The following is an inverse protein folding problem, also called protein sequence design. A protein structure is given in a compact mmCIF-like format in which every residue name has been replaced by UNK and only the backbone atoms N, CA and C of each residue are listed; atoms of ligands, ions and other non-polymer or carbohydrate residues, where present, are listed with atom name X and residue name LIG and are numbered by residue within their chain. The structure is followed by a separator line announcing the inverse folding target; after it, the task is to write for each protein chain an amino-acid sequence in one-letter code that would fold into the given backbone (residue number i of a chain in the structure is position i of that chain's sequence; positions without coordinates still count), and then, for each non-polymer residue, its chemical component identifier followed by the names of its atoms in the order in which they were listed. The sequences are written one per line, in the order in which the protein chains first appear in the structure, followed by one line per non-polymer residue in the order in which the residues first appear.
data_IF_524543012110
#
_entry.id   IF_524543012110
#
_cell.length_a   1.000
_cell.length_b   1.000
_cell.length_c   1.000
_cell.angle_alpha   90.00
_cell.angle_beta   90.00
_cell.angle_gamma   90.00
#
_symmetry.space_group_name_H-M   'P 1'
#
loop_
_entity.id
_entity.type
_entity.pdbx_description
1 polymer ?
#
# COMPACT_ATOMS: atom_id res chain seq x y z
N UNK A 1 45.00 14.21 -4.65
CA UNK A 1 44.26 14.17 -3.38
C UNK A 1 42.97 14.21 -4.27
N UNK A 2 42.13 13.07 -4.94
CA UNK A 2 40.80 13.33 -5.39
C UNK A 2 40.00 13.99 -4.39
N UNK A 3 39.04 15.44 -4.86
CA UNK A 3 38.14 15.67 -3.90
C UNK A 3 36.63 15.83 -4.58
N UNK A 4 36.00 15.13 -3.75
CA UNK A 4 34.50 14.43 -4.27
C UNK A 4 33.80 15.76 -3.83
N UNK A 5 32.94 16.31 -4.42
CA UNK A 5 32.34 17.60 -3.89
C UNK A 5 30.45 16.37 -3.30
N UNK A 6 30.16 17.10 -2.17
CA UNK A 6 29.38 16.33 -1.15
C UNK A 6 28.59 17.32 -0.64
N UNK A 7 26.81 17.54 -0.85
CA UNK A 7 25.72 17.93 -0.27
C UNK A 7 25.43 17.21 0.86
N UNK A 8 24.89 17.96 2.07
CA UNK A 8 24.24 17.08 3.43
C UNK A 8 23.25 16.74 3.17
N UNK A 9 23.15 15.55 3.58
CA UNK A 9 21.92 14.90 3.35
C UNK A 9 20.30 15.67 3.35
N UNK A 10 20.54 16.27 4.81
CA UNK A 10 19.77 16.92 5.01
C UNK A 10 19.23 18.14 4.13
N UNK A 11 19.96 19.19 3.60
CA UNK A 11 19.92 20.29 2.23
C UNK A 11 20.32 19.77 0.80
N UNK A 12 20.51 18.63 0.35
CA UNK A 12 20.48 18.14 -1.23
C UNK A 12 19.07 18.02 -1.10
N UNK A 13 18.02 17.45 -0.38
CA UNK A 13 16.92 17.72 -0.42
C UNK A 13 16.14 19.13 -1.31
N UNK A 14 16.76 20.04 -0.39
CA UNK A 14 16.38 21.67 -0.80
C UNK A 14 17.15 22.01 -1.97
N UNK A 15 18.38 21.19 -3.18
CA UNK A 15 18.30 21.29 -4.08
C UNK A 15 17.63 20.85 -5.39
N UNK A 16 18.33 21.46 -6.16
CA UNK A 16 17.05 20.64 -7.89
C UNK A 16 17.57 19.01 -7.86
N UNK A 17 16.47 17.99 -8.39
CA UNK A 17 16.32 16.61 -8.10
C UNK A 17 17.79 16.02 -8.74
N UNK A 18 18.60 16.36 -9.58
CA UNK A 18 19.56 15.95 -9.81
C UNK A 18 21.14 16.08 -9.42
N UNK A 19 20.40 17.00 -7.91
CA UNK A 19 21.58 17.28 -7.23
C UNK A 19 21.62 15.68 -6.25
N UNK A 20 20.54 14.98 -5.83
CA UNK A 20 20.53 13.78 -5.06
C UNK A 20 21.43 12.82 -5.53
N UNK A 21 21.16 12.62 -6.27
CA UNK A 21 21.80 11.34 -6.80
C UNK A 21 23.73 11.98 -7.34
N UNK A 22 23.79 13.27 -7.74
CA UNK A 22 25.52 13.70 -7.72
C UNK A 22 26.17 14.04 -6.83
N UNK A 23 25.06 14.21 -5.73
CA UNK A 23 26.34 14.93 -4.47
C UNK A 23 25.55 14.57 -3.14
N UNK A 24 24.42 13.68 -3.33
CA UNK A 24 24.03 13.11 -1.68
C UNK A 24 25.08 11.97 -1.02
N UNK A 25 25.81 12.41 0.40
CA UNK A 25 26.68 12.06 0.96
C UNK A 25 26.36 10.42 1.07
N UNK A 26 24.89 9.98 1.14
CA UNK A 26 24.90 8.58 1.19
C UNK A 26 25.41 7.73 -0.46
N UNK A 27 25.52 8.52 -1.30
CA UNK A 27 26.18 7.46 -2.40
C UNK A 27 27.48 7.79 -2.99
N UNK A 28 28.19 8.67 -1.77
CA UNK A 28 29.68 8.76 -1.90
C UNK A 28 30.42 7.61 -1.07
N UNK A 29 31.46 7.05 -1.97
CA UNK A 29 31.99 5.65 -1.01
C UNK A 29 32.78 6.25 -0.32
N UNK A 30 32.77 5.65 1.32
CA UNK A 30 33.88 6.12 1.92
C UNK A 30 32.79 7.27 3.47
N UNK A 31 31.79 8.25 2.83
CA UNK A 31 31.66 9.51 3.06
C UNK A 31 31.01 8.99 4.57
N UNK A 32 29.96 7.62 4.28
CA UNK A 32 29.35 7.40 5.69
C UNK A 32 27.54 7.58 5.24
N UNK A 33 26.92 7.43 6.16
CA UNK A 33 25.59 7.98 6.33
C UNK A 33 25.44 8.93 7.69
N UNK A 34 25.98 10.06 7.11
CA UNK A 34 26.21 11.59 7.51
C UNK A 34 25.00 12.47 6.91
N UNK A 35 24.39 13.17 8.27
CA UNK A 35 23.55 14.51 8.00
C UNK A 35 24.77 15.43 7.67
N UNK A 36 25.78 15.57 7.51
CA UNK A 36 26.63 16.83 6.86
C UNK A 36 26.29 18.25 7.28
N UNK A 37 25.31 18.36 8.55
CA UNK A 37 24.82 19.70 9.01
C UNK A 37 25.48 20.06 10.44
N UNK A 38 26.81 19.83 10.42
CA UNK A 38 27.53 19.69 11.66
C UNK A 38 27.24 21.14 12.62
N UNK A 39 27.50 21.97 11.38
CA UNK A 39 27.65 23.42 11.84
C UNK A 39 26.53 24.24 12.72
N UNK A 40 25.27 24.12 11.75
CA UNK A 40 23.93 24.71 12.64
C UNK A 40 23.97 23.74 13.58
N UNK A 41 23.42 22.79 14.01
CA UNK A 41 23.62 21.62 14.97
C UNK A 41 24.48 22.02 16.16
N UNK A 42 25.40 22.58 16.30
CA UNK A 42 26.31 22.98 17.19
C UNK A 42 26.00 24.50 17.50
N UNK A 43 25.29 25.00 16.51
CA UNK A 43 25.25 26.57 17.00
C UNK A 43 24.10 26.63 17.60
N UNK A 44 23.19 25.73 17.36
CA UNK A 44 21.65 25.87 18.36
C UNK A 44 22.58 25.97 19.81
N UNK A 45 22.80 25.27 20.84
CA UNK A 45 23.52 25.87 21.87
C UNK A 45 23.62 26.76 21.98
N UNK A 46 24.45 27.73 21.43
CA UNK A 46 24.49 29.35 21.63
C UNK A 46 23.55 30.33 21.35
N UNK A 47 22.37 29.64 20.93
CA UNK A 47 21.34 30.37 21.17
C UNK A 47 20.92 30.55 22.97
N UNK A 48 21.51 29.75 23.74
CA UNK A 48 21.03 30.22 25.13
C UNK A 48 21.60 30.86 25.90
N UNK A 49 23.14 31.54 25.30
CA UNK A 49 23.92 32.77 25.46
C UNK A 49 23.56 34.00 24.65
N UNK A 50 22.79 34.22 23.85
CA UNK A 50 22.38 34.95 22.77
C UNK A 50 21.73 36.37 23.24
N UNK A 51 21.00 36.03 24.22
CA UNK A 51 20.40 37.20 25.22
C UNK A 51 21.63 38.48 26.38
N UNK A 52 22.22 36.97 26.64
CA UNK A 52 23.42 37.85 27.64
C UNK A 52 24.52 38.27 26.79
N UNK A 53 24.81 37.80 25.51
CA UNK A 53 25.18 38.50 24.96
C UNK A 53 25.02 40.15 23.86
N UNK A 54 23.55 39.59 24.13
CA UNK A 54 22.89 40.75 23.15
C UNK A 54 23.48 42.35 23.95
N UNK A 55 23.96 42.63 25.16
CA UNK A 55 23.97 43.72 25.86
C UNK A 55 25.29 44.12 26.31
N UNK A 56 26.44 42.69 25.43
CA UNK A 56 27.73 43.10 25.69
C UNK A 56 28.37 44.15 24.90
N UNK A 57 29.53 45.03 25.23
CA UNK A 57 30.36 45.15 24.36
C UNK A 57 30.75 44.73 23.10
N UNK A 58 31.32 44.80 22.06
CA UNK A 58 31.96 44.19 21.09
C UNK A 58 32.73 43.04 21.72
N UNK A 59 34.07 43.71 22.01
CA UNK A 59 34.86 42.92 22.46
C UNK A 59 34.67 41.41 23.31
N UNK A 60 33.86 42.43 24.44
CA UNK A 60 33.31 41.06 25.33
C UNK A 60 32.38 39.63 24.85
N UNK A 61 31.38 40.26 23.71
CA UNK A 61 30.56 39.61 23.49
C UNK A 61 31.19 38.74 22.33
N UNK A 62 32.59 39.56 21.71
CA UNK A 62 33.12 38.08 21.48
C UNK A 62 34.01 37.03 21.98
N UNK A 63 34.85 37.31 22.96
CA UNK A 63 35.29 36.61 24.33
C UNK A 63 34.52 35.36 24.48
N UNK A 64 33.10 35.99 24.89
CA UNK A 64 32.28 35.30 25.69
C UNK A 64 31.23 33.72 24.54
N UNK A 65 31.72 34.74 23.09
CA UNK A 65 31.10 33.39 22.43
C UNK A 65 32.03 32.35 21.85
N UNK A 66 33.76 33.00 22.14
CA UNK A 66 34.86 31.96 21.69
C UNK A 66 34.77 31.04 23.27
N UNK A 67 34.59 31.36 24.06
CA UNK A 67 34.53 30.80 25.40
C UNK A 67 33.73 29.47 24.79
N UNK A 68 32.35 29.97 24.75
CA UNK A 68 31.48 28.84 24.68
C UNK A 68 31.53 28.02 23.49
N UNK A 69 32.14 28.04 21.80
CA UNK A 69 32.60 27.82 20.80
C UNK A 69 33.98 26.38 21.31
N UNK A 70 34.69 27.08 22.56
CA UNK A 70 36.04 26.36 22.99
C UNK A 70 35.58 24.79 23.74
N UNK A 71 34.70 25.31 25.09
CA UNK A 71 33.82 24.68 26.12
C UNK A 71 33.38 23.51 24.87
N UNK A 72 32.76 23.87 24.33
CA UNK A 72 31.76 22.90 22.64
C UNK A 72 32.94 22.12 22.63
N UNK A 73 34.11 22.46 21.86
CA UNK A 73 34.88 21.59 21.41
C UNK A 73 35.46 20.51 22.04
N UNK A 74 36.19 21.26 23.21
CA UNK A 74 36.69 20.33 24.49
C UNK A 74 36.08 19.06 24.76
N UNK A 75 34.16 19.62 25.17
CA UNK A 75 33.34 18.44 25.40
C UNK A 75 33.15 17.43 24.42
N UNK A 76 33.40 18.08 22.71
CA UNK A 76 33.82 16.89 21.88
C UNK A 76 35.07 16.20 21.73
N UNK A 77 36.00 16.73 22.10
CA UNK A 77 37.10 15.88 21.83
C UNK A 77 37.20 15.11 23.60
N UNK A 78 36.81 15.15 24.37
CA UNK A 78 36.79 14.29 25.72
C UNK A 78 35.57 13.14 25.35
N UNK A 79 34.50 13.33 24.82
CA UNK A 79 33.49 12.37 24.86
C UNK A 79 33.49 11.82 23.19
N UNK A 80 34.52 12.13 22.20
CA UNK A 80 34.61 11.44 21.56
C UNK A 80 34.77 9.67 21.26
N UNK A 81 35.70 9.26 22.04
CA UNK A 81 35.82 7.77 22.08
C UNK A 81 34.84 7.59 22.37
N UNK A 82 33.99 7.48 23.23
CA UNK A 82 32.72 6.69 24.16
C UNK A 82 31.74 6.76 22.96
N UNK A 83 31.05 7.69 22.05
CA UNK A 83 30.56 8.12 21.29
C UNK A 83 30.93 7.71 19.79
N UNK A 84 32.30 7.41 19.37
CA UNK A 84 32.49 6.17 18.65
C UNK A 84 32.97 4.72 18.89
N UNK A 85 32.80 4.69 19.80
CA UNK A 85 32.52 3.43 20.35
C UNK A 85 31.16 2.52 20.18
N UNK A 86 30.16 3.48 20.95
CA UNK A 86 28.68 3.39 20.45
C UNK A 86 27.98 3.27 18.90
N UNK A 87 28.77 4.56 18.30
CA UNK A 87 28.63 4.24 17.13
C UNK A 87 28.95 3.06 16.42
N UNK A 88 30.13 2.44 16.13
CA UNK A 88 30.59 1.54 16.08
C UNK A 88 29.53 -0.06 16.18
N UNK A 89 29.26 0.15 17.89
CA UNK A 89 28.37 -1.13 17.83
C UNK A 89 27.15 -1.31 16.99
N UNK A 90 26.54 0.17 16.53
CA UNK A 90 25.45 0.60 16.22
C UNK A 90 25.33 0.37 14.65
N UNK A 91 27.00 0.52 14.17
CA UNK A 91 26.68 0.39 12.60
C UNK A 91 26.74 -1.29 12.31
N UNK A 92 28.29 -2.08 13.82
CA UNK A 92 27.88 -3.57 12.98
C UNK A 92 26.82 -3.82 12.97
N UNK A 93 25.80 -3.73 13.97
CA UNK A 93 25.09 -4.35 13.90
C UNK A 93 23.47 -4.16 12.76
N UNK A 94 23.81 -2.44 12.42
CA UNK A 94 22.88 -2.15 11.07
C UNK A 94 23.57 -3.12 9.53
N UNK A 95 25.38 -3.33 9.95
CA UNK A 95 25.97 -4.18 8.56
C UNK A 95 24.95 -5.34 7.97
N UNK A 96 25.08 -5.96 9.37
CA UNK A 96 24.35 -7.60 9.25
C UNK A 96 22.87 -7.35 9.07
N UNK A 97 22.08 -6.25 9.36
CA UNK A 97 20.75 -6.03 9.04
C UNK A 97 20.78 -5.74 7.61
N UNK A 98 21.31 -4.96 7.06
CA UNK A 98 21.58 -4.54 5.62
C UNK A 98 21.89 -5.61 4.83
N UNK A 99 23.04 -6.21 5.00
CA UNK A 99 23.38 -7.55 4.30
C UNK A 99 22.22 -8.35 4.06
N UNK A 100 21.61 -9.23 4.85
CA UNK A 100 20.54 -9.70 5.06
C UNK A 100 19.57 -9.25 4.05
N UNK A 101 19.46 -8.42 4.27
CA UNK A 101 18.26 -7.64 3.59
C UNK A 101 18.32 -7.64 1.89
N UNK A 102 19.82 -6.77 1.67
CA UNK A 102 20.40 -7.17 0.36
C UNK A 102 20.43 -8.41 -0.26
N UNK A 103 20.65 -9.66 0.10
CA UNK A 103 20.91 -10.77 -0.08
C UNK A 103 20.06 -10.97 -0.76
N UNK A 104 18.69 -10.91 0.38
CA UNK A 104 17.59 -11.27 0.07
C UNK A 104 16.82 -11.08 -1.49
N UNK A 105 17.06 -9.92 -1.32
CA UNK A 105 16.82 -9.21 -3.29
C UNK A 105 17.53 -9.12 -4.20
N UNK A 106 18.70 -9.72 -3.77
CA UNK A 106 19.69 -10.20 -5.23
C UNK A 106 19.26 -11.83 -5.04
N UNK A 107 18.58 -12.57 -4.18
CA UNK A 107 17.83 -13.90 -4.98
C UNK A 107 16.85 -14.06 -5.29
N UNK A 108 15.91 -12.92 -5.18
CA UNK A 108 14.24 -12.56 -6.01
C UNK A 108 14.68 -12.32 -7.21
N UNK A 109 15.60 -11.23 -7.48
CA UNK A 109 16.46 -10.74 -8.68
C UNK A 109 16.80 -11.59 -9.82
N UNK A 110 16.85 -11.25 -11.11
CA UNK A 110 17.18 -11.95 -12.05
C UNK A 110 19.03 -11.83 -12.31
N UNK A 111 20.04 -13.16 -12.13
CA UNK A 111 21.07 -13.18 -11.92
C UNK A 111 22.00 -11.95 -12.81
N UNK A 112 21.31 -12.14 -14.13
CA UNK A 112 21.98 -11.38 -15.37
C UNK A 112 21.66 -9.91 -14.58
N UNK A 113 20.70 -9.48 -14.43
CA UNK A 113 20.52 -7.77 -14.40
C UNK A 113 21.21 -7.41 -12.94
N UNK A 114 21.59 -8.13 -12.20
CA UNK A 114 22.08 -7.95 -10.90
C UNK A 114 23.52 -8.17 -11.30
N UNK A 115 24.55 -8.61 -12.46
CA UNK A 115 25.36 -8.44 -12.51
C UNK A 115 25.52 -7.07 -14.04
N UNK A 116 24.17 -6.76 -14.30
CA UNK A 116 24.45 -5.85 -14.95
C UNK A 116 24.20 -4.30 -14.52
N UNK A 117 23.61 -4.16 -13.20
CA UNK A 117 23.58 -3.74 -12.22
C UNK A 117 24.92 -2.59 -11.88
N UNK A 118 25.21 -3.95 -11.22
CA UNK A 118 26.76 -3.83 -10.20
C UNK A 118 27.79 -3.58 -10.83
N UNK A 119 27.88 -3.62 -12.75
CA UNK A 119 29.13 -3.04 -13.31
C UNK A 119 28.02 -1.52 -13.58
N UNK A 120 27.12 -1.26 -13.61
CA UNK A 120 26.36 -0.06 -14.37
C UNK A 120 27.05 1.17 -13.19
N UNK A 121 26.66 0.41 -11.47
CA UNK A 121 27.17 1.14 -10.40
C UNK A 121 28.49 1.22 -10.39
N UNK A 122 29.24 0.37 -10.18
CA UNK A 122 30.80 0.89 -10.56
C UNK A 122 31.53 1.98 -11.54
N UNK A 123 30.67 1.50 -12.82
CA UNK A 123 31.19 2.72 -13.63
C UNK A 123 31.02 3.96 -13.53
N UNK A 124 29.57 3.92 -13.12
CA UNK A 124 29.37 5.12 -12.62
C UNK A 124 30.17 6.55 -11.32
N UNK A 125 30.21 5.53 -10.45
CA UNK A 125 30.95 5.84 -9.32
C UNK A 125 32.57 6.06 -9.81
N UNK A 126 32.90 5.24 -10.99
CA UNK A 126 34.71 5.88 -11.22
C UNK A 126 34.61 7.09 -12.27
N UNK A 127 33.08 7.15 -12.90
CA UNK A 127 32.99 8.30 -13.71
C UNK A 127 32.55 9.72 -12.95
N UNK A 128 32.47 9.70 -11.90
CA UNK A 128 31.80 10.36 -10.71
C UNK A 128 32.50 12.27 -10.77
N UNK A 129 33.85 11.76 -10.71
CA UNK A 129 34.61 13.03 -10.63
C UNK A 129 34.86 14.07 -11.33
N UNK A 130 35.12 13.51 -12.77
CA UNK A 130 34.85 14.29 -13.89
C UNK A 130 33.49 14.46 -14.87
N UNK A 131 32.26 13.57 -14.30
CA UNK A 131 30.86 13.47 -14.34
C UNK A 131 30.10 13.32 -13.18
N UNK A 132 29.73 14.37 -12.99
CA UNK A 132 28.60 13.95 -11.47
C UNK A 132 27.48 13.27 -12.34
N UNK A 133 27.36 13.83 -13.84
CA UNK A 133 26.33 12.72 -14.26
C UNK A 133 25.77 11.49 -14.61
N UNK A 134 26.86 10.90 -14.55
CA UNK A 134 26.95 9.45 -14.42
C UNK A 134 26.44 8.90 -12.97
N UNK A 135 26.07 9.42 -12.29
CA UNK A 135 25.06 9.06 -11.05
C UNK A 135 24.03 9.01 -11.59
N UNK A 136 23.51 9.46 -12.52
CA UNK A 136 22.04 9.40 -12.86
C UNK A 136 21.82 7.68 -12.79
N UNK A 137 22.61 6.52 -12.84
CA UNK A 137 22.09 5.40 -12.93
C UNK A 137 21.23 5.32 -11.91
N UNK A 138 21.64 6.13 -10.49
CA UNK A 138 21.08 5.70 -9.78
C UNK A 138 19.76 6.71 -9.35
N UNK A 139 19.18 7.37 -10.39
CA UNK A 139 18.21 7.93 -10.52
C UNK A 139 16.93 6.66 -11.00
N UNK A 140 15.52 7.02 -10.39
CA UNK A 140 14.62 6.04 -10.93
C UNK A 140 13.90 7.07 -12.42
N UNK A 141 14.43 6.57 -13.26
CA UNK A 141 13.74 7.35 -14.39
C UNK A 141 12.68 7.32 -14.42
N UNK A 142 11.40 7.73 -14.01
CA UNK A 142 10.23 7.73 -14.79
C UNK A 142 10.04 8.22 -15.83
N UNK A 143 10.36 7.77 -17.15
CA UNK A 143 10.22 7.81 -18.41
C UNK A 143 8.64 8.29 -18.94
N UNK A 144 8.50 9.55 -18.77
CA UNK A 144 7.55 9.69 -18.83
C UNK A 144 7.14 9.90 -20.39
N UNK A 145 6.53 8.64 -21.18
CA UNK A 145 5.57 8.70 -22.43
C UNK A 145 6.50 8.59 -23.76
N UNK A 146 7.53 7.43 -23.91
CA UNK A 146 8.03 7.40 -24.89
C UNK A 146 7.87 5.96 -25.27
N UNK A 147 7.38 5.69 -26.75
CA UNK A 147 7.38 4.09 -26.65
C UNK A 147 9.02 3.44 -26.73
N UNK A 148 9.13 2.66 -25.48
CA UNK A 148 10.69 1.92 -26.13
C UNK A 148 10.60 1.24 -26.74
N UNK A 149 11.86 1.73 -27.55
CA UNK A 149 12.57 1.06 -28.69
C UNK A 149 13.55 -0.49 -28.41
N UNK A 150 12.98 -1.26 -27.54
CA UNK A 150 13.66 -2.47 -27.52
C UNK A 150 13.05 -4.05 -27.60
N UNK A 151 13.48 -4.89 -28.11
CA UNK A 151 12.79 -5.55 -28.81
C UNK A 151 12.20 -6.22 -27.92
N UNK A 152 11.02 -6.88 -28.33
CA UNK A 152 9.93 -7.53 -27.71
C UNK A 152 9.72 -9.05 -26.75
N UNK A 153 11.20 -9.31 -27.21
CA UNK A 153 11.59 -10.95 -27.11
C UNK A 153 12.13 -11.64 -26.10
N UNK A 154 12.84 -10.36 -25.25
CA UNK A 154 13.03 -11.11 -23.46
C UNK A 154 12.11 -10.38 -22.61
N UNK A 155 10.54 -10.59 -23.03
CA UNK A 155 9.76 -10.24 -21.81
C UNK A 155 9.09 -11.36 -20.83
N UNK A 156 9.13 -12.28 -22.07
CA UNK A 156 7.84 -13.26 -21.73
C UNK A 156 8.52 -14.72 -20.51
N UNK A 157 8.89 -14.55 -19.57
CA UNK A 157 8.55 -15.50 -18.45
C UNK A 157 8.28 -15.53 -17.55
N UNK A 158 7.76 -13.80 -16.80
CA UNK A 158 7.47 -13.79 -15.69
C UNK A 158 5.78 -13.63 -15.94
N UNK A 159 5.16 -15.03 -15.35
CA UNK A 159 3.52 -15.05 -15.63
C UNK A 159 2.78 -14.15 -14.88
N UNK A 160 2.50 -13.13 -15.20
CA UNK A 160 2.16 -11.69 -13.88
C UNK A 160 1.14 -12.31 -13.55
N UNK A 161 0.46 -12.11 -12.45
CA UNK A 161 -0.52 -12.72 -11.80
C UNK A 161 -2.39 -12.04 -12.37
N UNK A 162 -2.92 -13.15 -12.93
CA UNK A 162 -3.77 -13.08 -13.23
C UNK A 162 -5.04 -12.10 -12.75
N UNK A 163 -5.60 -11.44 -14.06
CA UNK A 163 -6.97 -10.41 -13.05
C UNK A 163 -8.15 -11.48 -13.17
N UNK A 164 -9.40 -11.06 -12.77
CA UNK A 164 -10.48 -11.60 -12.45
C UNK A 164 -11.27 -11.98 -14.09
N UNK A 165 -11.07 -10.44 -15.04
CA UNK A 165 -11.20 -11.46 -16.19
C UNK A 165 -10.51 -12.32 -16.90
N UNK A 166 -9.52 -12.32 -16.83
CA UNK A 166 -8.51 -13.36 -17.57
C UNK A 166 -8.82 -14.56 -16.79
N UNK A 167 -9.44 -14.70 -15.85
CA UNK A 167 -9.39 -16.14 -14.89
C UNK A 167 -10.50 -16.50 -15.80
N UNK A 168 -11.75 -15.44 -15.88
CA UNK A 168 -13.21 -16.17 -16.30
C UNK A 168 -13.36 -16.54 -17.89
N UNK A 169 -11.93 -15.78 -18.61
CA UNK A 169 -12.01 -15.86 -19.80
C UNK A 169 -11.19 -17.29 -20.01
N UNK A 170 -10.57 -18.14 -19.47
CA UNK A 170 -9.62 -19.12 -19.30
C UNK A 170 -10.52 -20.29 -18.88
N UNK A 171 -11.93 -19.79 -17.90
CA UNK A 171 -12.67 -20.86 -17.27
C UNK A 171 -13.87 -21.10 -18.77
N UNK A 172 -13.92 -19.71 -19.64
CA UNK A 172 -14.89 -20.05 -20.11
C UNK A 172 -14.02 -20.80 -21.78
N UNK A 173 -13.57 -20.71 -22.01
CA UNK A 173 -12.38 -21.29 -22.88
C UNK A 173 -12.21 -22.79 -23.00
N UNK A 174 -12.02 -23.37 -21.72
CA UNK A 174 -11.64 -24.95 -21.02
C UNK A 174 -13.34 -25.44 -20.98
N UNK A 175 -14.49 -24.50 -20.97
CA UNK A 175 -15.71 -25.40 -21.14
C UNK A 175 -16.53 -25.40 -22.38
N UNK A 176 -15.66 -24.87 -23.46
CA UNK A 176 -15.97 -24.64 -24.79
C UNK A 176 -15.46 -26.06 -25.44
N UNK A 177 -14.38 -26.93 -24.72
CA UNK A 177 -13.81 -27.83 -25.64
C UNK A 177 -14.68 -28.98 -24.75
N UNK A 178 -15.37 -29.10 -24.28
CA UNK A 178 -15.82 -30.57 -23.35
C UNK A 178 -17.40 -30.61 -23.92
N UNK A 179 -18.03 -29.76 -24.90
CA UNK A 179 -19.32 -30.00 -25.30
C UNK A 179 -19.31 -31.26 -26.07
N UNK A 180 -19.45 -32.60 -25.34
CA UNK A 180 -20.33 -34.02 -25.17
C UNK A 180 -21.23 -33.60 -24.44
N UNK A 181 -22.53 -33.49 -24.32
CA UNK A 181 -23.40 -34.10 -23.34
C UNK A 181 -23.47 -32.97 -21.93
N UNK A 182 -24.22 -32.28 -21.85
CA UNK A 182 -25.09 -31.41 -20.71
C UNK A 182 -23.94 -30.84 -19.78
N UNK A 183 -22.92 -30.38 -20.04
CA UNK A 183 -22.10 -29.91 -18.97
C UNK A 183 -22.49 -28.44 -19.31
N UNK A 184 -22.93 -27.67 -18.10
CA UNK A 184 -23.82 -26.38 -17.89
C UNK A 184 -22.62 -25.15 -18.36
N UNK A 185 -23.29 -24.88 -19.83
CA UNK A 185 -22.35 -23.80 -20.19
C UNK A 185 -22.75 -22.52 -19.55
N UNK A 186 -21.70 -21.88 -18.52
CA UNK A 186 -22.10 -20.90 -18.09
C UNK A 186 -21.68 -20.25 -16.80
N UNK A 187 -20.96 -21.53 -16.04
CA UNK A 187 -21.08 -21.68 -14.49
C UNK A 187 -20.15 -20.49 -14.09
N UNK A 188 -19.24 -20.70 -14.64
CA UNK A 188 -18.06 -19.57 -14.06
C UNK A 188 -18.52 -17.80 -14.57
N UNK A 189 -19.22 -17.63 -15.38
CA UNK A 189 -20.23 -16.53 -15.29
C UNK A 189 -21.04 -16.40 -14.66
N UNK A 190 -21.64 -17.75 -13.93
CA UNK A 190 -22.49 -16.97 -12.79
C UNK A 190 -21.98 -17.02 -11.69
N UNK A 191 -20.73 -17.58 -11.11
CA UNK A 191 -20.02 -17.59 -10.04
C UNK A 191 -19.34 -16.03 -10.02
N UNK A 192 -18.74 -15.50 -11.05
CA UNK A 192 -18.56 -13.96 -11.13
C UNK A 192 -19.38 -13.24 -11.30
N UNK A 193 -20.83 -13.26 -11.51
CA UNK A 193 -22.24 -12.72 -11.25
C UNK A 193 -21.97 -12.23 -9.49
N UNK A 194 -21.86 -13.72 -8.73
CA UNK A 194 -22.39 -13.87 -7.27
C UNK A 194 -20.91 -12.96 -6.63
N UNK A 195 -19.87 -13.26 -7.05
CA UNK A 195 -18.68 -12.27 -6.71
C UNK A 195 -19.22 -10.66 -6.65
N UNK A 196 -19.43 -10.48 -7.92
CA UNK A 196 -20.04 -8.78 -7.90
C UNK A 196 -21.17 -8.25 -7.35
N UNK A 197 -22.03 -9.50 -6.88
CA UNK A 197 -23.12 -9.26 -5.91
C UNK A 197 -22.55 -8.65 -4.18
N UNK A 198 -21.60 -9.67 -4.35
CA UNK A 198 -20.97 -9.33 -3.31
C UNK A 198 -20.12 -8.31 -2.66
N UNK A 199 -19.32 -7.62 -3.83
CA UNK A 199 -18.90 -6.37 -4.25
C UNK A 199 -20.14 -5.44 -3.63
N UNK A 200 -20.59 -5.65 -4.17
CA UNK A 200 -22.15 -4.00 -4.76
C UNK A 200 -22.78 -4.41 -3.19
N UNK A 201 -23.26 -5.50 -2.20
CA UNK A 201 -23.54 -5.83 -0.81
C UNK A 201 -22.32 -4.81 0.05
N UNK A 202 -21.23 -5.16 -0.25
CA UNK A 202 -19.96 -4.33 0.61
C UNK A 202 -20.24 -2.97 0.04
N UNK A 203 -20.17 -2.48 -0.80
CA UNK A 203 -20.33 -0.66 -1.22
C UNK A 203 -21.70 -0.77 -0.12
N UNK A 204 -22.92 -1.71 -0.36
CA UNK A 204 -24.12 -0.72 -0.16
C UNK A 204 -23.87 -0.88 1.12
N UNK A 205 -23.21 -1.72 2.08
CA UNK A 205 -22.93 -1.64 3.70
C UNK A 205 -22.52 -0.73 3.97
N UNK A 206 -21.40 -0.58 3.45
CA UNK A 206 -20.35 1.08 3.65
C UNK A 206 -21.39 2.34 3.78
N UNK A 207 -22.20 2.56 2.75
CA UNK A 207 -23.11 3.88 2.37
C UNK A 207 -24.03 3.78 3.34
N UNK A 208 -25.11 2.89 3.99
CA UNK A 208 -25.85 2.51 4.99
C UNK A 208 -25.08 3.25 6.36
N UNK A 209 -24.12 2.92 6.15
CA UNK A 209 -23.20 3.07 7.86
C UNK A 209 -22.91 4.34 7.77
N UNK A 210 -22.34 4.68 6.62
CA UNK A 210 -21.85 6.67 6.48
C UNK A 210 -23.38 7.17 6.68
N UNK A 211 -24.52 6.91 5.92
CA UNK A 211 -25.65 7.63 6.33
C UNK A 211 -25.83 8.10 8.06
N UNK A 212 -24.97 7.40 9.37
CA UNK A 212 -25.46 7.85 10.64
C UNK A 212 -26.66 7.88 11.13
N UNK A 213 -27.21 8.41 12.21
CA UNK A 213 -28.06 8.37 13.07
C UNK A 213 -29.39 9.02 12.33
N UNK A 214 -29.09 10.12 11.59
CA UNK A 214 -30.51 10.90 11.08
C UNK A 214 -30.15 11.16 9.87
N UNK A 215 -30.53 10.19 8.43
CA UNK A 215 -30.58 10.44 7.11
C UNK A 215 -31.25 11.53 6.70
N UNK A 216 -30.91 12.10 5.37
CA UNK A 216 -32.11 13.15 4.65
C UNK A 216 -33.13 12.18 4.17
N UNK A 217 -34.34 12.55 3.74
CA UNK A 217 -35.08 11.80 2.86
C UNK A 217 -34.61 11.66 1.23
N UNK A 218 -33.85 12.28 1.02
CA UNK A 218 -33.26 11.99 -0.22
C UNK A 218 -32.28 10.98 -0.17
N UNK A 219 -31.64 10.66 0.59
CA UNK A 219 -30.32 10.12 1.05
C UNK A 219 -31.16 8.30 1.51
N UNK A 220 -32.18 8.14 2.55
CA UNK A 220 -32.88 7.45 2.77
C UNK A 220 -33.96 6.83 0.83
N UNK A 221 -34.07 7.58 0.15
CA UNK A 221 -34.80 6.75 -1.21
C UNK A 221 -34.04 5.89 -1.78
N UNK A 222 -32.74 6.91 -1.72
CA UNK A 222 -31.19 6.55 -3.13
C UNK A 222 -30.82 5.13 -2.24
N UNK A 223 -30.91 4.76 -0.76
CA UNK A 223 -30.07 3.39 -0.31
C UNK A 223 -31.47 2.32 -0.47
N UNK A 224 -32.97 3.29 -0.04
CA UNK A 224 -34.06 2.02 -0.48
C UNK A 224 -34.11 1.71 -2.55
N UNK A 225 -33.58 2.49 -3.14
CA UNK A 225 -33.36 2.26 -4.23
C UNK A 225 -32.39 1.60 -5.20
N UNK A 226 -31.36 1.30 -4.15
CA UNK A 226 -30.13 0.58 -4.37
C UNK A 226 -30.15 -0.93 -3.75
N UNK A 227 -31.21 -1.05 -2.03
CA UNK A 227 -31.49 -1.81 -1.52
C UNK A 227 -32.17 -2.62 -2.78
N UNK A 228 -33.52 -1.97 -3.62
CA UNK A 228 -34.59 -2.85 -4.57
C UNK A 228 -33.58 -3.06 -5.60
N UNK A 229 -32.81 -2.39 -6.15
CA UNK A 229 -31.49 -2.94 -7.27
C UNK A 229 -30.95 -4.55 -6.52
N UNK A 230 -30.54 -4.09 -5.56
CA UNK A 230 -29.64 -5.47 -5.22
C UNK A 230 -30.62 -7.05 -4.79
N UNK A 231 -31.86 -6.53 -4.34
CA UNK A 231 -32.36 -7.63 -3.81
C UNK A 231 -33.24 -8.29 -5.24
N UNK A 232 -33.10 -7.54 -6.68
CA UNK A 232 -33.87 -8.01 -7.90
C UNK A 232 -32.60 -8.70 -8.44
N UNK A 233 -31.19 -8.45 -8.26
CA UNK A 233 -29.96 -9.14 -8.36
C UNK A 233 -30.01 -10.53 -7.81
N UNK A 234 -29.96 -10.28 -6.65
CA UNK A 234 -30.38 -11.46 -5.57
C UNK A 234 -31.55 -12.55 -6.01
N UNK A 235 -32.61 -12.24 -6.29
CA UNK A 235 -33.73 -13.31 -6.54
C UNK A 235 -33.49 -13.67 -7.88
N UNK A 236 -32.52 -12.98 -8.84
CA UNK A 236 -32.62 -13.93 -10.36
C UNK A 236 -30.98 -14.66 -10.27
N UNK A 237 -30.36 -14.16 -9.15
CA UNK A 237 -29.24 -15.03 -9.10
C UNK A 237 -29.66 -16.19 -8.26
N UNK A 238 -30.64 -16.82 -7.28
CA UNK A 238 -30.90 -17.66 -6.14
C UNK A 238 -32.00 -18.16 -7.10
N UNK A 239 -32.64 -18.01 -8.54
CA UNK A 239 -33.49 -18.40 -9.29
C UNK A 239 -32.88 -19.31 -10.23
N UNK A 240 -31.44 -19.05 -10.58
CA UNK A 240 -30.68 -19.65 -11.71
C UNK A 240 -29.54 -20.21 -10.63
N UNK A 241 -29.17 -20.13 -9.12
CA UNK A 241 -28.39 -21.42 -8.40
C UNK A 241 -29.30 -22.67 -8.62
N UNK A 242 -29.98 -22.70 -8.56
CA UNK A 242 -30.78 -24.16 -8.74
C UNK A 242 -30.80 -25.03 -9.73
N UNK A 243 -30.13 -24.38 -10.72
CA UNK A 243 -29.76 -25.39 -11.91
C UNK A 243 -28.59 -25.47 -11.63
N UNK A 244 -27.68 -24.73 -11.45
CA UNK A 244 -25.78 -25.15 -11.11
C UNK A 244 -25.62 -25.66 -9.76
N UNK A 245 -26.03 -26.16 -8.40
CA UNK A 245 -26.54 -26.69 -7.48
C UNK A 245 -27.10 -27.74 -7.22
N UNK A 246 -27.89 -28.56 -8.66
CA UNK A 246 -28.44 -29.67 -8.34
C UNK A 246 -30.44 -29.10 -7.88
N UNK A 247 -30.95 -29.96 -8.04
CA UNK A 247 -32.46 -30.46 -7.31
C UNK A 247 -32.61 -30.75 -6.19
N UNK A 248 -31.53 -30.71 -5.37
CA UNK A 248 -32.25 -30.83 -3.78
C UNK A 248 -31.31 -29.62 -2.75
N UNK A 249 -31.08 -28.89 -3.31
CA UNK A 249 -30.57 -27.42 -2.64
C UNK A 249 -31.41 -27.04 -2.68
N UNK A 250 -31.25 -26.07 -1.33
CA UNK A 250 -32.39 -25.24 -0.44
C UNK A 250 -31.74 -24.25 -0.08
N UNK A 251 -32.06 -23.11 -0.45
CA UNK A 251 -31.44 -21.87 0.01
C UNK A 251 -31.41 -20.95 1.42
N UNK A 252 -33.01 -21.65 1.88
CA UNK A 252 -33.36 -21.79 3.38
C UNK A 252 -32.17 -22.29 4.19
N UNK A 253 -31.84 -23.22 3.93
CA UNK A 253 -31.53 -24.63 4.95
C UNK A 253 -29.76 -24.53 4.61
N UNK A 254 -29.43 -24.69 3.56
CA UNK A 254 -28.33 -25.15 3.27
C UNK A 254 -26.92 -24.02 3.04
N UNK A 255 -27.28 -22.90 3.23
CA UNK A 255 -26.47 -21.55 3.47
C UNK A 255 -25.97 -21.95 5.32
N UNK A 256 -24.65 -21.88 5.23
CA UNK A 256 -24.03 -21.67 6.30
C UNK A 256 -24.36 -19.96 6.50
N UNK A 257 -24.52 -19.56 8.36
CA UNK A 257 -24.72 -18.54 8.77
C UNK A 257 -23.31 -17.56 8.83
N UNK A 258 -22.91 -17.13 7.88
CA UNK A 258 -21.93 -17.19 8.06
C UNK A 258 -21.75 -15.13 8.35
N UNK A 259 -22.01 -14.83 9.42
CA UNK A 259 -21.93 -13.25 9.85
C UNK A 259 -20.71 -12.90 9.35
N UNK A 260 -21.35 -11.71 8.42
CA UNK A 260 -20.05 -10.62 7.87
C UNK A 260 -19.76 -9.83 9.57
N UNK A 261 -18.02 -10.29 10.12
CA UNK A 261 -17.42 -9.86 10.89
C UNK A 261 -16.62 -8.49 10.34
N UNK A 262 -17.35 -7.08 9.68
CA UNK A 262 -17.11 -6.28 9.20
C UNK A 262 -16.24 -5.66 10.10
N UNK A 263 -14.57 -5.36 9.93
CA UNK A 263 -14.09 -4.78 10.50
C UNK A 263 -14.00 -3.37 11.35
N UNK A 264 -14.39 -3.86 13.02
CA UNK A 264 -14.83 -2.73 13.37
C UNK A 264 -14.21 -1.70 13.66
N UNK A 265 -14.22 -0.79 12.89
CA UNK A 265 -13.62 0.63 12.93
C UNK A 265 -14.07 1.78 13.23
N UNK A 266 -14.93 1.94 14.55
CA UNK A 266 -15.04 2.61 15.26
C UNK A 266 -14.17 3.77 15.76
N UNK A 267 -13.77 4.38 14.62
CA UNK A 267 -12.36 5.59 14.56
C UNK A 267 -13.52 7.11 13.63
N UNK A 268 -14.91 7.33 13.86
CA UNK A 268 -14.86 8.67 13.55
C UNK A 268 -14.11 9.69 14.31
N UNK A 269 -12.93 10.25 13.67
CA UNK A 269 -12.27 11.18 13.96
C UNK A 269 -13.05 12.40 13.65
N UNK A 270 -13.82 13.00 14.87
CA UNK A 270 -13.91 14.55 14.13
C UNK A 270 -15.13 14.73 13.93
N UNK A 271 -15.85 14.98 14.88
CA UNK A 271 -17.46 15.80 15.00
C UNK A 271 -17.52 16.26 16.59
N UNK A 272 -16.90 17.47 16.75
CA UNK A 272 -17.30 18.31 17.71
C UNK A 272 -18.86 18.80 17.52
N UNK A 273 -19.34 17.76 18.32
CA UNK A 273 -21.00 18.33 19.02
C UNK A 273 -20.59 18.40 20.71
N UNK A 274 -20.77 19.78 20.92
CA UNK A 274 -21.18 20.08 22.17
C UNK A 274 -21.93 19.17 23.00
N UNK A 275 -21.32 19.11 24.38
CA UNK A 275 -22.55 18.57 25.43
C UNK A 275 -24.06 18.59 25.47
N UNK A 276 -24.81 17.60 26.28
CA UNK A 276 -25.52 17.56 26.88
C UNK A 276 -26.01 16.19 27.02
N UNK A 277 -26.40 15.81 27.86
CA UNK A 277 -27.72 14.71 28.34
C UNK A 277 -27.19 13.18 27.95
N UNK A 278 -27.09 12.38 28.64
CA UNK A 278 -27.08 11.24 28.62
C UNK A 278 -28.81 11.14 29.23
N UNK A 279 -29.36 10.70 27.87
CA UNK A 279 -30.66 9.81 28.50
C UNK A 279 -30.64 8.59 26.81
N UNK A 280 -31.18 7.07 27.87
CA UNK A 280 -31.32 6.00 26.99
C UNK A 280 -32.46 6.30 26.05
N UNK A 281 -32.50 6.73 25.34
CA UNK A 281 -33.16 6.25 24.17
C UNK A 281 -33.09 5.58 23.10
N UNK A 282 -33.83 4.09 23.49
CA UNK A 282 -34.17 3.05 22.48
C UNK A 282 -34.40 3.84 21.73
N UNK A 283 -34.24 4.45 20.72
CA UNK A 283 -34.85 5.19 19.05
C UNK A 283 -35.63 4.01 18.28
N UNK A 284 -36.33 3.57 18.34
CA UNK A 284 -37.22 2.39 17.30
C UNK A 284 -36.77 2.94 16.01
N UNK A 285 -35.84 3.22 15.29
CA UNK A 285 -35.65 3.00 13.72
C UNK A 285 -36.43 2.68 13.06
N UNK A 286 -37.70 2.76 12.61
CA UNK A 286 -38.60 1.60 12.07
C UNK A 286 -37.91 1.55 10.59
N UNK A 287 -36.96 2.83 10.23
CA UNK A 287 -35.68 2.25 9.18
C UNK A 287 -34.85 1.14 8.62
N UNK A 288 -34.60 0.65 10.64
CA UNK A 288 -33.42 -0.12 10.05
C UNK A 288 -33.76 -1.90 10.40
N UNK A 289 -35.30 -1.65 10.59
CA UNK A 289 -35.89 -3.09 10.21
C UNK A 289 -36.69 -3.88 8.67
N UNK A 290 -36.48 -2.73 8.08
CA UNK A 290 -36.84 -2.87 6.44
C UNK A 290 -35.61 -3.81 6.06
N UNK A 291 -36.01 -4.75 5.36
CA UNK A 291 -35.49 -5.63 4.56
C UNK A 291 -33.65 -5.19 3.95
N UNK A 292 -32.65 -6.04 4.55
CA UNK A 292 -31.55 -5.55 4.13
C UNK A 292 -30.48 -6.71 3.23
N UNK A 293 -30.72 -6.42 1.95
CA UNK A 293 -30.27 -7.02 1.11
C UNK A 293 -28.89 -6.89 1.13
N UNK A 294 -28.37 -6.79 1.54
CA UNK A 294 -26.75 -6.39 1.98
C UNK A 294 -26.08 -7.14 3.03
N UNK A 295 -26.82 -8.46 3.69
CA UNK A 295 -26.40 -8.88 4.56
C UNK A 295 -27.07 -10.13 4.28
N UNK A 296 -27.65 -10.60 3.52
CA UNK A 296 -28.21 -11.53 2.61
C UNK A 296 -26.77 -12.84 2.30
N UNK A 297 -26.37 -13.93 2.85
CA UNK A 297 -25.67 -14.46 1.88
C UNK A 297 -26.45 -15.01 0.75
N UNK A 298 -24.98 -14.75 -0.19
CA UNK A 298 -24.97 -15.51 -1.85
C UNK A 298 -24.73 -16.83 -1.54
N UNK A 299 -25.52 -17.76 -2.63
CA UNK A 299 -25.06 -19.45 -2.46
C UNK A 299 -23.99 -19.60 -3.03
N UNK A 300 -22.79 -19.42 -3.32
CA UNK A 300 -21.46 -19.39 -3.63
C UNK A 300 -21.19 -20.92 -2.91
N UNK A 301 -20.27 -21.21 -3.57
CA UNK A 301 -19.31 -22.53 -3.43
C UNK A 301 -18.88 -22.17 -2.36
N UNK A 302 -18.28 -20.81 -1.97
CA UNK A 302 -17.49 -20.77 -0.92
C UNK A 302 -18.26 -20.45 0.98
N UNK A 303 -19.82 -20.09 0.33
CA UNK A 303 -20.65 -20.00 1.54
C UNK A 303 -21.83 -21.29 1.40
N UNK A 304 -21.36 -22.16 0.70
CA UNK A 304 -21.93 -23.80 1.08
C UNK A 304 -20.77 -24.71 1.63
N UNK A 305 -21.54 -25.75 2.13
CA UNK A 305 -20.71 -27.14 2.78
C UNK A 305 -19.68 -27.21 1.80
N UNK A 306 -18.39 -27.49 1.89
CA UNK A 306 -17.21 -28.35 1.18
C UNK A 306 -17.71 -29.58 0.36
N UNK A 307 -18.49 -30.33 1.16
CA UNK A 307 -19.04 -31.86 1.11
C UNK A 307 -20.65 -31.85 0.00
N UNK A 308 -21.21 -31.08 0.22
CA UNK A 308 -21.93 -30.86 -0.85
C UNK A 308 -21.56 -30.25 -2.39
N UNK A 309 -20.44 -29.90 -2.47
CA UNK A 309 -20.11 -29.19 -3.74
C UNK A 309 -18.87 -30.58 -4.03
N UNK A 310 -18.47 -31.25 -3.11
CA UNK A 310 -18.14 -32.60 -3.52
C UNK A 310 -18.96 -33.69 -4.52
N UNK A 311 -20.28 -33.70 -3.88
CA UNK A 311 -21.13 -34.54 -4.32
C UNK A 311 -21.22 -34.25 -5.73
N UNK A 312 -20.95 -33.13 -6.09
CA UNK A 312 -22.00 -32.16 -7.62
C UNK A 312 -20.70 -32.75 -8.36
N UNK A 313 -20.07 -33.51 -8.92
CA UNK A 313 -18.69 -33.95 -9.03
C UNK A 313 -18.32 -33.40 -10.69
N UNK A 314 -18.95 -32.96 -11.28
CA UNK A 314 -19.66 -32.61 -12.61
C UNK A 314 -18.74 -31.30 -13.55
N UNK A 315 -18.54 -30.34 -12.94
CA UNK A 315 -18.28 -28.76 -13.20
C UNK A 315 -16.86 -28.12 -12.44
N UNK A 316 -16.75 -28.93 -11.17
CA UNK A 316 -15.64 -28.84 -10.30
C UNK A 316 -15.68 -26.74 -10.00
N UNK A 317 -17.03 -26.95 -9.22
CA UNK A 317 -17.52 -25.47 -8.85
C UNK A 317 -16.19 -24.85 -7.65
N UNK A 318 -15.82 -25.88 -7.25
CA UNK A 318 -14.41 -25.15 -6.29
C UNK A 318 -13.65 -24.72 -6.23
N UNK A 319 -13.23 -25.38 -7.87
CA UNK A 319 -12.14 -25.04 -8.43
C UNK A 319 -12.22 -23.62 -9.37
N UNK A 320 -13.25 -23.43 -9.70
CA UNK A 320 -13.59 -22.34 -11.17
C UNK A 320 -13.51 -21.20 -9.91
N UNK A 321 -14.40 -21.17 -8.47
CA UNK A 321 -14.46 -19.93 -7.60
C UNK A 321 -12.47 -19.76 -6.95
N UNK A 322 -12.15 -20.74 -6.70
CA UNK A 322 -10.74 -20.68 -6.44
C UNK A 322 -10.00 -19.89 -7.14
N UNK A 323 -10.09 -19.92 -8.65
CA UNK A 323 -9.59 -19.31 -9.12
C UNK A 323 -10.14 -17.88 -10.00
N UNK A 324 -11.33 -17.61 -9.49
CA UNK A 324 -11.83 -16.30 -9.75
C UNK A 324 -11.86 -15.17 -8.56
N UNK A 325 -11.49 -16.03 -7.72
CA UNK A 325 -11.20 -15.31 -6.27
C UNK A 325 -9.86 -14.96 -6.05
N UNK A 326 -8.80 -15.76 -6.67
CA UNK A 326 -7.79 -15.19 -6.78
C UNK A 326 -7.51 -13.78 -7.64
N UNK A 327 -8.03 -13.93 -8.83
CA UNK A 327 -8.39 -12.66 -9.69
C UNK A 327 -8.77 -11.49 -8.96
N UNK A 328 -10.22 -11.39 -8.30
CA UNK A 328 -10.64 -10.96 -7.56
C UNK A 328 -9.50 -10.06 -6.46
N UNK A 329 -8.81 -11.15 -5.59
CA UNK A 329 -7.43 -10.46 -4.96
C UNK A 329 -6.94 -9.88 -5.48
N UNK A 330 -5.85 -9.91 -7.15
CA UNK A 330 -5.20 -9.21 -7.51
C UNK A 330 -5.72 -8.18 -8.36
N UNK A 331 -6.85 -7.86 -8.25
CA UNK A 331 -7.69 -6.61 -8.71
C UNK A 331 -7.55 -5.89 -7.93
N UNK A 332 -7.94 -6.29 -6.62
CA UNK A 332 -8.51 -5.63 -5.17
C UNK A 332 -7.43 -4.68 -4.72
N UNK A 333 -6.10 -5.96 -4.60
CA UNK A 333 -4.77 -4.95 -4.35
C UNK A 333 -4.23 -4.28 -5.48
N UNK A 334 -4.55 -4.54 -6.96
CA UNK A 334 -3.60 -3.86 -7.61
C UNK A 334 -4.27 -2.14 -7.12
N UNK A 335 -6.00 -2.11 -7.33
CA UNK A 335 -6.88 -0.99 -7.14
C UNK A 335 -6.45 -0.25 -5.57
N UNK A 336 -5.92 -1.04 -4.58
CA UNK A 336 -5.44 -0.27 -3.37
C UNK A 336 -3.96 0.41 -3.49
N UNK A 337 -3.08 -0.22 -4.57
CA UNK A 337 -1.92 0.41 -4.94
C UNK A 337 -2.12 1.79 -5.83
N UNK A 338 -2.66 1.54 -6.62
CA UNK A 338 -2.98 2.78 -7.26
C UNK A 338 -3.25 4.57 -6.20
N UNK A 339 -4.56 3.57 -5.90
CA UNK A 339 -5.24 4.36 -4.86
C UNK A 339 -4.28 4.77 -3.42
N UNK A 340 -3.40 4.22 -3.28
CA UNK A 340 -1.99 4.76 -2.05
C UNK A 340 -1.40 5.68 -2.62
N UNK A 341 -0.99 4.88 -3.90
CA UNK A 341 -0.31 6.09 -4.90
C UNK A 341 -1.05 7.51 -5.20
N UNK A 342 -2.35 7.39 -5.45
CA UNK A 342 -2.89 8.98 -5.63
C UNK A 342 -2.72 9.76 -4.56
N UNK A 343 -3.54 8.90 -2.86
CA UNK A 343 -3.31 9.57 -2.01
C UNK A 343 -2.02 10.34 -1.78
N UNK A 344 -1.07 9.81 -1.68
CA UNK A 344 0.45 10.27 -1.70
C UNK A 344 0.57 11.37 -2.67
N UNK A 345 0.06 11.52 -3.92
CA UNK A 345 0.28 12.68 -4.80
C UNK A 345 -0.80 13.88 -4.13
N UNK A 346 -1.87 13.24 -3.67
CA UNK A 346 -3.02 14.60 -3.42
C UNK A 346 -2.05 15.02 -1.77
N UNK A 347 -1.53 14.32 -1.49
CA UNK A 347 -1.12 14.87 0.24
C UNK A 347 0.19 15.63 -0.45
N UNK A 348 0.75 15.86 -1.33
CA UNK A 348 1.46 16.85 -1.59
C UNK A 348 1.60 17.52 -2.90
N UNK A 349 0.51 18.03 -3.01
CA UNK A 349 -0.11 18.50 -4.60
C UNK A 349 -0.92 19.83 -3.97
N UNK A 350 -2.18 19.28 -3.07
CA UNK A 350 -3.45 19.74 -2.72
C UNK A 350 -3.33 20.00 -0.77
N UNK A 351 -2.48 18.99 0.07
CA UNK A 351 -2.45 19.32 1.55
C UNK A 351 -1.29 20.02 1.79
N UNK A 352 -0.52 19.78 1.36
CA UNK A 352 0.90 20.40 1.87
C UNK A 352 0.77 21.90 1.41
N UNK A 353 0.26 22.36 0.74
CA UNK A 353 0.46 23.55 -0.15
C UNK A 353 -0.28 24.22 0.55
N UNK A 354 -1.49 23.83 1.27
CA UNK A 354 -2.85 24.23 1.92
C UNK A 354 -2.33 25.73 3.23
N UNK A 355 -3.30 26.56 3.04
CA UNK A 355 -2.67 27.50 4.05
C UNK A 355 -3.16 27.08 5.46
N UNK A 356 -4.29 25.64 5.79
CA UNK A 356 -4.55 25.37 6.68
C UNK A 356 -4.54 24.07 6.83
N UNK A 357 -3.81 23.26 7.60
CA UNK A 357 -4.06 21.94 8.45
C UNK A 357 -5.33 21.24 8.75
N UNK A 358 -5.98 22.15 8.86
CA UNK A 358 -7.81 21.76 9.25
C UNK A 358 -8.48 20.47 8.84
N UNK A 359 -8.83 19.32 9.23
CA UNK A 359 -9.08 18.29 8.53
C UNK A 359 -10.22 18.40 7.52
N UNK A 360 -10.61 19.34 7.37
CA UNK A 360 -12.36 19.83 7.15
C UNK A 360 -12.17 20.57 5.34
N UNK A 361 -11.12 20.88 5.19
CA UNK A 361 -10.46 21.77 4.13
C UNK A 361 -11.38 21.15 2.60
N UNK A 362 -11.44 21.88 1.54
CA UNK A 362 -10.97 20.92 0.53
C UNK A 362 -10.30 20.25 0.01
N UNK A 363 -9.53 20.20 0.19
CA UNK A 363 -8.27 19.60 0.34
C UNK A 363 -8.46 18.22 0.63
N UNK A 364 -8.72 18.44 1.91
CA UNK A 364 -8.90 17.13 2.45
C UNK A 364 -10.29 16.31 1.92
N UNK A 365 -11.14 16.57 1.46
CA UNK A 365 -12.37 16.47 1.31
C UNK A 365 -12.29 15.08 -0.02
N UNK A 366 -10.84 15.20 -0.98
CA UNK A 366 -10.37 14.56 -1.52
C UNK A 366 -9.83 13.56 -1.35
N UNK A 367 -8.80 13.79 -0.30
CA UNK A 367 -8.25 12.88 0.66
C UNK A 367 -9.26 11.38 1.31
N UNK A 368 -10.39 12.43 1.98
CA UNK A 368 -11.42 11.43 2.34
C UNK A 368 -12.39 10.48 1.31
N UNK A 369 -12.15 10.87 -0.44
CA UNK A 369 -13.25 10.20 -1.13
C UNK A 369 -12.41 9.03 -1.28
N UNK A 370 -10.69 8.86 -1.91
CA UNK A 370 -9.79 7.85 -2.05
C UNK A 370 -9.54 7.52 -1.00
N UNK A 371 -9.38 7.90 0.04
CA UNK A 371 -9.62 6.90 1.25
C UNK A 371 -10.66 5.98 1.79
N UNK A 372 -11.72 6.49 1.45
CA UNK A 372 -13.41 5.88 0.97
C UNK A 372 -12.92 4.59 0.43
N UNK A 373 -12.46 5.16 -1.25
CA UNK A 373 -11.98 4.03 -1.94
C UNK A 373 -11.49 2.61 -1.64
N UNK A 374 -10.01 2.99 -1.06
CA UNK A 374 -9.18 2.15 -0.65
C UNK A 374 -9.86 1.44 1.02
N UNK A 375 -10.98 1.33 1.81
CA UNK A 375 -11.46 1.09 2.64
C UNK A 375 -12.59 -0.09 1.71
N UNK A 376 -13.14 0.20 0.68
CA UNK A 376 -14.04 -0.22 0.04
C UNK A 376 -13.13 -1.90 -0.31
N UNK A 377 -12.04 -1.16 -1.34
CA UNK A 377 -11.49 -2.54 -1.58
C UNK A 377 -10.45 -3.31 -0.89
N UNK A 378 -10.30 -2.87 0.73
CA UNK A 378 -9.83 -3.71 1.69
C UNK A 378 -10.84 -4.43 2.27
N UNK A 379 -12.31 -4.06 2.07
CA UNK A 379 -13.21 -4.73 2.82
C UNK A 379 -13.51 -6.20 1.80
N UNK A 380 -13.43 -5.68 0.25
CA UNK A 380 -13.14 -6.62 -0.74
C UNK A 380 -12.46 -7.98 -0.18
N UNK A 381 -10.97 -7.41 -0.56
CA UNK A 381 -9.66 -8.21 -0.22
C UNK A 381 -10.18 -9.54 0.70
N UNK A 382 -10.33 -8.80 2.14
CA UNK A 382 -10.66 -8.95 3.20
C UNK A 382 -11.63 -10.26 3.18
N UNK A 383 -13.04 -10.06 2.71
CA UNK A 383 -13.57 -11.13 2.17
C UNK A 383 -13.68 -12.26 1.20
N UNK A 384 -12.96 -11.90 0.02
CA UNK A 384 -12.37 -12.56 -0.89
C UNK A 384 -11.40 -13.40 0.24
N UNK A 385 -10.03 -13.16 1.22
CA UNK A 385 -9.58 -13.84 1.41
C UNK A 385 -9.99 -14.95 2.68
N UNK A 386 -11.05 -13.98 3.23
CA UNK A 386 -12.06 -15.39 4.23
C UNK A 386 -12.71 -16.36 3.17
N UNK A 387 -13.10 -16.44 2.03
CA UNK A 387 -14.07 -17.49 1.59
C UNK A 387 -12.67 -18.49 0.90
N UNK A 388 -11.89 -17.96 0.62
CA UNK A 388 -10.75 -18.37 -0.14
C UNK A 388 -9.96 -19.56 1.02
N UNK A 389 -10.03 -18.74 2.76
CA UNK A 389 -10.19 -19.91 3.76
C UNK A 389 -11.31 -21.10 3.81
N UNK A 390 -12.44 -20.68 3.33
CA UNK A 390 -13.50 -21.69 3.53
C UNK A 390 -13.55 -22.52 2.33
N UNK A 391 -12.87 -21.96 1.46
CA UNK A 391 -12.71 -23.08 0.32
C UNK A 391 -11.25 -24.02 -0.06
N UNK A 392 -10.48 -24.06 1.43
CA UNK A 392 -9.64 -24.63 2.02
C UNK A 392 -8.45 -24.80 0.58
N UNK A 393 -8.22 -22.80 -0.03
CA UNK A 393 -7.22 -22.28 -0.50
C UNK A 393 -6.00 -22.69 0.09
N UNK A 394 -5.40 -23.10 0.75
CA UNK A 394 -3.97 -23.23 1.94
C UNK A 394 -2.87 -22.48 0.58
N UNK A 395 -1.99 -22.64 -0.47
CA UNK A 395 -1.03 -22.22 -1.46
C UNK A 395 -1.90 -20.85 -1.40
N UNK A 396 -2.58 -20.46 -1.86
CA UNK A 396 -3.20 -19.06 -2.26
C UNK A 396 -3.38 -17.89 -0.99
N UNK A 397 -3.47 -19.01 0.65
CA UNK A 397 -3.91 -18.00 1.82
C UNK A 397 -2.54 -17.86 2.04
N UNK A 398 -1.03 -18.48 1.52
CA UNK A 398 0.11 -18.27 1.75
C UNK A 398 0.89 -16.76 1.17
N UNK A 399 0.55 -16.96 -0.31
CA UNK A 399 0.37 -15.46 -1.26
C UNK A 399 -0.29 -14.30 -0.51
N UNK A 400 -1.62 -14.50 -0.08
CA UNK A 400 -2.50 -13.20 0.28
C UNK A 400 -2.35 -13.03 1.76
N UNK A 401 -1.87 -12.12 2.45
CA UNK A 401 -1.46 -11.96 3.33
C UNK A 401 -2.40 -11.02 3.94
N UNK A 402 -2.63 -11.13 5.38
CA UNK A 402 -3.77 -10.30 5.91
C UNK A 402 -3.58 -8.52 5.69
N UNK A 403 -4.27 -7.78 5.33
CA UNK A 403 -4.10 -6.36 5.35
C UNK A 403 -4.05 -5.51 7.24
N UNK A 404 -3.40 -4.85 7.45
CA UNK A 404 -3.32 -4.74 8.53
C UNK A 404 -3.75 -2.99 8.31
N UNK A 405 -3.92 -2.01 9.25
CA UNK A 405 -4.25 -0.60 9.29
C UNK A 405 -2.97 -0.15 8.80
N UNK A 406 -1.42 -0.72 9.79
CA UNK A 406 -0.65 0.43 9.32
C UNK A 406 -0.16 -0.27 7.68
N UNK A 407 -0.61 -0.63 6.92
CA UNK A 407 0.02 -0.94 5.81
C UNK A 407 -0.87 -0.07 4.37
N UNK A 408 -2.53 0.58 5.26
CA UNK A 408 -3.13 1.33 4.19
C UNK A 408 -2.14 2.60 4.72
N UNK A 409 -1.07 3.40 5.53
CA UNK A 409 -0.65 4.59 5.17
C UNK A 409 -0.15 5.05 3.94
N UNK A 410 -0.38 6.15 3.10
CA UNK A 410 -0.11 6.48 2.17
C UNK A 410 1.37 7.06 3.08
N UNK A 411 2.39 6.69 2.31
CA UNK A 411 3.65 6.72 2.48
C UNK A 411 4.14 7.43 1.76
N UNK A 412 5.20 8.88 1.95
CA UNK A 412 5.67 9.84 0.96
C UNK A 412 6.74 9.66 0.19
N UNK A 413 7.20 7.99 0.51
CA UNK A 413 7.81 7.55 -0.25
C UNK A 413 7.48 6.32 -1.28
N UNK A 414 6.35 6.35 -1.87
CA UNK A 414 5.16 6.16 -3.05
C UNK A 414 5.43 7.27 -3.97
N UNK A 415 5.51 8.19 -3.33
CA UNK A 415 5.07 9.53 -4.09
C UNK A 415 6.48 10.33 -4.56
N UNK A 416 7.55 10.48 -3.62
CA UNK A 416 8.71 10.94 -3.69
C UNK A 416 9.79 9.58 -3.37
N UNK A 417 10.58 8.96 -4.34
CA UNK A 417 11.59 7.87 -3.71
C UNK A 417 12.50 8.75 -2.52
N UNK A 418 13.08 10.00 -3.10
CA UNK A 418 13.63 10.71 -2.62
C UNK A 418 13.70 11.33 -1.61
N UNK A 419 12.57 11.37 -0.72
CA UNK A 419 11.85 12.70 0.36
C UNK A 419 12.68 11.90 1.46
N UNK A 420 13.18 12.94 2.24
CA UNK A 420 13.81 12.97 3.82
C UNK A 420 12.94 12.01 4.41
N UNK A 421 13.59 11.24 5.65
CA UNK A 421 13.01 10.52 6.73
C UNK A 421 12.40 9.23 6.25
N UNK A 422 12.53 9.11 5.23
CA UNK A 422 12.11 7.22 4.93
C UNK A 422 12.70 6.67 5.60
N UNK A 423 13.82 6.60 6.88
CA UNK A 423 15.09 5.57 7.43
C UNK A 423 14.28 4.69 7.98
N UNK A 424 12.94 4.34 8.50
CA UNK A 424 12.24 3.09 8.97
C UNK A 424 11.00 2.59 8.37
N UNK A 425 10.41 2.86 7.14
CA UNK A 425 9.68 2.58 6.51
C UNK A 425 9.12 1.53 5.50
N UNK A 426 9.20 0.23 5.79
CA UNK A 426 9.04 -0.96 4.90
C UNK A 426 7.90 -0.50 4.09
N UNK A 427 7.58 -1.38 3.30
CA UNK A 427 6.32 -0.97 2.30
C UNK A 427 5.45 -2.57 2.40
N UNK A 428 4.56 -2.25 2.85
CA UNK A 428 3.26 -3.18 2.51
C UNK A 428 3.84 -4.85 1.77
N UNK A 429 3.56 -5.77 2.29
CA UNK A 429 3.97 -6.93 1.72
C UNK A 429 3.30 -6.85 0.39
N UNK A 430 2.32 -6.29 0.10
CA UNK A 430 1.47 -6.14 -1.28
C UNK A 430 2.25 -5.61 -2.60
N UNK A 431 2.95 -4.75 -2.20
CA UNK A 431 3.85 -4.08 -3.27
C UNK A 431 4.96 -5.02 -3.57
N UNK A 432 5.43 -5.79 -2.99
CA UNK A 432 6.34 -7.27 -3.73
C UNK A 432 5.52 -8.05 -4.30
N UNK A 433 4.15 -8.01 -4.08
CA UNK A 433 3.32 -8.85 -5.53
C UNK A 433 3.69 -8.12 -7.21
N UNK A 434 3.81 -9.44 -7.79
CA UNK A 434 4.23 -9.22 -9.31
C UNK A 434 2.77 -9.57 -10.33
N UNK A 435 1.63 -8.09 -9.97
CA UNK A 435 0.06 -8.36 -10.17
C UNK A 435 0.06 -6.96 -11.73
N UNK A 436 -1.18 -8.50 -12.54
CA UNK A 436 -0.75 -7.63 -14.16
C UNK A 436 -1.96 -6.81 -14.05
N UNK A 437 -2.53 -5.64 -13.33
CA UNK A 437 -3.59 -4.68 -13.57
C UNK A 437 -2.89 -3.47 -14.17
N UNK A 438 -2.99 -4.12 -15.55
CA UNK A 438 -2.46 -3.35 -17.26
C UNK A 438 -1.39 -2.61 -16.68
N UNK A 439 -0.32 -3.42 -17.21
CA UNK A 439 0.89 -2.19 -18.10
C UNK A 439 0.73 -1.97 -19.02
N UNK A 440 -0.23 -2.04 -19.55
CA UNK A 440 -0.73 -1.12 -21.13
C UNK A 440 -1.18 0.58 -20.30
N UNK A 441 -1.51 1.01 -19.17
CA UNK A 441 -1.69 2.24 -19.11
C UNK A 441 -1.19 3.29 -18.04
N UNK A 442 -0.12 2.13 -17.21
CA UNK A 442 0.50 2.55 -16.02
C UNK A 442 1.90 1.99 -15.66
N UNK A 443 2.57 2.33 -17.28
CA UNK A 443 4.24 2.28 -17.17
C UNK A 443 5.21 2.91 -16.25
N UNK A 444 4.31 3.59 -14.93
CA UNK A 444 5.13 3.88 -13.98
C UNK A 444 5.79 2.93 -12.61
N UNK A 445 4.19 2.08 -12.82
CA UNK A 445 4.19 0.85 -11.47
C UNK A 445 5.06 -0.15 -11.49
N UNK A 446 5.67 -0.78 -12.98
CA UNK A 446 6.66 -1.75 -13.51
C UNK A 446 7.83 -0.90 -12.60
N UNK A 447 8.72 0.34 -12.77
CA UNK A 447 9.65 0.40 -12.14
C UNK A 447 9.23 0.69 -10.51
N UNK A 448 8.16 1.36 -10.00
CA UNK A 448 8.41 1.09 -8.59
C UNK A 448 8.39 -0.27 -7.82
N UNK A 449 7.66 -1.18 -8.28
CA UNK A 449 8.07 -2.51 -8.11
C UNK A 449 9.62 -2.79 -7.82
N UNK A 450 10.60 -1.78 -8.78
CA UNK A 450 12.09 -2.59 -9.09
C UNK A 450 12.50 -1.56 -8.06
N UNK A 451 12.20 -0.10 -7.64
CA UNK A 451 12.70 0.64 -6.63
C UNK A 451 12.45 0.35 -5.51
N UNK A 452 11.18 -0.47 -4.91
CA UNK A 452 10.74 -1.15 -4.24
C UNK A 452 11.45 -2.16 -3.33
N UNK A 453 11.57 -3.07 -4.20
CA UNK A 453 12.57 -4.26 -4.22
C UNK A 453 14.00 -3.98 -4.08
N UNK A 454 14.66 -2.62 -4.67
CA UNK A 454 16.17 -2.33 -4.56
C UNK A 454 15.76 -1.25 -2.87
N UNK A 455 14.80 -1.45 -1.98
CA UNK A 455 14.71 -0.63 -1.18
C UNK A 455 13.89 -1.33 0.39
N UNK A 456 13.63 -2.49 0.01
CA UNK A 456 13.41 -3.36 0.94
C UNK A 456 14.75 -3.99 1.86
N UNK A 457 15.93 -4.19 0.98
CA UNK A 457 17.04 -3.96 1.00
C UNK A 457 17.91 -3.13 2.68
N UNK A 458 17.47 -2.16 1.74
CA UNK A 458 17.73 -0.83 2.80
C UNK A 458 17.44 -0.88 3.82
N UNK A 459 16.19 -1.69 4.12
CA UNK A 459 15.47 -1.62 5.43
C UNK A 459 15.05 -2.51 6.01
N UNK A 460 15.16 -3.53 6.03
CA UNK A 460 14.92 -4.59 6.68
C UNK A 460 16.10 -4.90 8.14
N UNK A 461 14.93 -3.96 9.10
CA UNK A 461 15.18 -4.93 11.25
C UNK A 461 14.95 -3.75 11.65
N UNK A 462 13.37 -4.01 12.58
CA UNK A 462 13.47 -4.65 13.38
C UNK A 462 11.99 -3.89 14.09
N UNK A 463 11.09 -5.21 14.61
CA UNK A 463 10.16 -4.57 15.58
C UNK A 463 10.14 -4.62 16.78
N UNK A 464 9.76 -3.25 17.64
CA UNK A 464 9.22 -3.23 18.63
C UNK A 464 9.77 -3.80 19.69
N UNK A 465 10.59 -3.11 20.30
CA UNK A 465 10.64 -3.17 22.42
C UNK A 465 11.51 -2.11 22.67
N UNK A 466 10.30 -1.52 23.74
CA UNK A 466 10.41 0.02 24.82
C UNK A 466 10.97 1.07 23.43
#
# INVERSE_FOLDING_TARGET
MEIVPGIGLWHVHGHQDKCYVHYASSFITGAARIDGEIMETLWAPLNIISPSARGMSTPHRQECLDYQMNDSNFMKMIRMSGFLCRKYRKAAKGVAESSAAFEKLNETADAIKVAQWEAQYQEAQQRRNGDPSAMHVLEVQLRKGEPSILPSDARDQREAAPTRKQQELVLLSSSQGRAIGNAQCGTATWIASGITIEEMQIALAMDVRKLGRHPTETQKLDIGRRRTKLQNWIDEFTLVAVSHLGKGFDVDNDIMDMKLDFLDNSDEEGHFGDGTDSERSVSNNVWCNLFRPEHVVIPLPSNISIEWCADLAGDNLVGQEIALREGQANDTLQTIRVLLADKAVLFRTTVCPAKSQAKSTRAWTQVHSVERVIRLNTMIYTKCRTQLGNLQAHGLLEKYLRIEKCHLKATAAVANPGAQGQRNFTLPWFWSLDIQGDSVNNDWMDEWSIGSAQRQSATGGRKNNS
#
